data_IF_620513008146
#
_entry.id   IF_620513008146
#
_cell.length_a   1.000
_cell.length_b   1.000
_cell.length_c   1.000
_cell.angle_alpha   90.00
_cell.angle_beta   90.00
_cell.angle_gamma   90.00
#
_symmetry.space_group_name_H-M   'P 1'
#
loop_
_entity.id
_entity.type
_entity.pdbx_description
1 polymer ?
2 non-polymer ?
3 water ?
#
# COMPACT_ATOMS: atom_id res chain seq x y z
N UNK A 12 -25.28 12.04 -0.76
CA UNK A 12 -24.58 10.84 -1.27
C UNK A 12 -23.25 11.14 -2.02
N UNK A 13 -22.84 10.19 -2.86
CA UNK A 13 -21.48 10.24 -3.45
C UNK A 13 -21.17 11.47 -4.29
N UNK A 14 -22.21 12.06 -4.91
CA UNK A 14 -22.00 13.30 -5.73
C UNK A 14 -21.43 14.37 -4.86
N UNK A 15 -21.70 14.29 -3.53
CA UNK A 15 -21.26 15.31 -2.58
C UNK A 15 -20.07 14.89 -1.76
N UNK A 16 -19.45 13.79 -2.19
CA UNK A 16 -18.16 13.38 -1.63
C UNK A 16 -17.24 14.58 -1.28
N UNK A 17 -16.90 14.66 0.01
CA UNK A 17 -16.00 15.67 0.57
C UNK A 17 -14.53 15.27 0.78
N UNK A 18 -14.19 13.99 0.57
CA UNK A 18 -12.82 13.55 0.75
C UNK A 18 -11.77 14.19 -0.18
N UNK A 19 -10.52 14.28 0.30
CA UNK A 19 -9.44 14.75 -0.58
C UNK A 19 -8.88 13.61 -1.46
N UNK A 20 -9.22 12.38 -1.10
CA UNK A 20 -8.75 11.19 -1.88
C UNK A 20 -9.58 11.01 -3.21
N UNK A 21 -9.00 10.29 -4.16
CA UNK A 21 -9.69 9.90 -5.45
C UNK A 21 -9.21 8.46 -5.66
N UNK A 22 -10.15 7.51 -5.56
CA UNK A 22 -9.83 6.12 -5.85
C UNK A 22 -9.90 5.35 -4.53
N UNK A 23 -10.21 4.05 -4.62
CA UNK A 23 -10.31 3.19 -3.47
C UNK A 23 -10.09 1.72 -3.92
N UNK A 24 -9.35 0.99 -3.09
CA UNK A 24 -9.01 -0.38 -3.39
C UNK A 24 -9.30 -1.13 -2.06
N UNK A 25 -9.66 -2.40 -2.18
CA UNK A 25 -9.85 -3.26 -1.04
C UNK A 25 -8.81 -4.36 -1.16
N UNK A 26 -7.91 -4.44 -0.14
CA UNK A 26 -6.94 -5.53 -0.13
C UNK A 26 -7.60 -6.58 0.75
N UNK A 27 -7.94 -7.73 0.14
CA UNK A 27 -8.65 -8.78 0.92
C UNK A 27 -7.52 -9.66 1.47
N UNK A 28 -7.10 -9.35 2.72
CA UNK A 28 -5.94 -10.07 3.33
C UNK A 28 -6.42 -11.30 4.17
N UNK A 29 -5.45 -12.14 4.54
CA UNK A 29 -5.77 -13.32 5.40
C UNK A 29 -6.11 -12.84 6.80
N UNK A 30 -5.86 -11.58 7.13
CA UNK A 30 -6.28 -10.98 8.39
C UNK A 30 -7.52 -10.04 8.29
N UNK A 31 -8.25 -10.09 7.15
CA UNK A 31 -9.39 -9.24 6.95
C UNK A 31 -9.14 -8.19 5.84
N UNK A 32 -10.19 -7.42 5.51
CA UNK A 32 -10.03 -6.45 4.44
C UNK A 32 -9.36 -5.17 4.96
N UNK A 33 -8.48 -4.59 4.14
CA UNK A 33 -8.03 -3.21 4.37
C UNK A 33 -8.54 -2.36 3.19
N UNK A 34 -9.38 -1.37 3.46
CA UNK A 34 -9.87 -0.51 2.38
C UNK A 34 -8.93 0.69 2.29
N UNK A 35 -8.29 0.85 1.12
CA UNK A 35 -7.25 1.90 0.94
C UNK A 35 -7.81 3.01 0.04
N UNK A 36 -7.97 4.24 0.60
CA UNK A 36 -8.38 5.40 -0.22
C UNK A 36 -7.10 6.05 -0.65
N UNK A 37 -7.09 6.56 -1.85
CA UNK A 37 -5.85 6.98 -2.51
C UNK A 37 -5.73 8.51 -2.75
N UNK A 38 -4.55 9.04 -2.48
CA UNK A 38 -4.19 10.46 -2.83
C UNK A 38 -3.65 10.58 -4.28
N UNK A 39 -4.57 10.31 -5.22
CA UNK A 39 -4.20 10.17 -6.64
C UNK A 39 -3.84 11.54 -7.22
N UNK A 40 -4.46 12.59 -6.70
CA UNK A 40 -4.11 13.94 -7.27
C UNK A 40 -2.70 14.36 -6.87
N UNK A 41 -2.37 14.06 -5.58
CA UNK A 41 -1.13 14.47 -4.95
C UNK A 41 0.05 13.55 -5.31
N UNK A 42 -0.22 12.24 -5.48
CA UNK A 42 0.83 11.24 -5.69
C UNK A 42 0.43 10.35 -6.89
N UNK A 43 0.27 10.98 -8.08
CA UNK A 43 -0.22 10.25 -9.24
C UNK A 43 0.70 9.07 -9.66
N UNK A 44 2.03 9.18 -9.53
CA UNK A 44 2.97 8.09 -9.99
C UNK A 44 2.76 6.89 -8.99
N UNK A 45 2.80 7.16 -7.70
CA UNK A 45 2.66 6.00 -6.75
C UNK A 45 1.28 5.37 -6.96
N UNK A 46 0.25 6.22 -7.09
CA UNK A 46 -1.11 5.68 -7.18
C UNK A 46 -1.33 4.94 -8.51
N UNK A 47 -0.81 5.47 -9.62
CA UNK A 47 -0.96 4.77 -10.95
C UNK A 47 -0.29 3.41 -10.91
N UNK A 48 0.90 3.38 -10.35
CA UNK A 48 1.69 2.09 -10.26
C UNK A 48 0.92 1.11 -9.35
N UNK A 49 0.41 1.59 -8.20
CA UNK A 49 -0.26 0.75 -7.27
C UNK A 49 -1.60 0.22 -7.91
N UNK A 50 -2.40 1.14 -8.43
CA UNK A 50 -3.69 0.70 -8.99
C UNK A 50 -3.45 -0.26 -10.17
N UNK A 51 -2.53 0.11 -11.05
CA UNK A 51 -2.27 -0.80 -12.18
C UNK A 51 -1.84 -2.24 -11.78
N UNK A 52 -0.96 -2.35 -10.75
CA UNK A 52 -0.56 -3.66 -10.22
C UNK A 52 -1.73 -4.42 -9.63
N UNK A 53 -2.61 -3.69 -8.94
CA UNK A 53 -3.80 -4.26 -8.36
C UNK A 53 -4.71 -4.81 -9.46
N UNK A 54 -4.84 -4.08 -10.56
CA UNK A 54 -5.64 -4.59 -11.70
C UNK A 54 -5.04 -5.81 -12.40
N UNK A 55 -3.70 -5.83 -12.49
CA UNK A 55 -2.98 -6.90 -13.20
C UNK A 55 -2.89 -8.19 -12.39
N UNK A 56 -3.14 -8.11 -11.08
CA UNK A 56 -3.06 -9.26 -10.14
C UNK A 56 -1.62 -9.48 -9.56
N UNK A 57 -0.74 -8.46 -9.70
CA UNK A 57 0.59 -8.51 -9.15
C UNK A 57 0.64 -8.86 -7.65
N UNK A 58 -0.29 -8.28 -6.89
CA UNK A 58 -0.16 -8.47 -5.42
C UNK A 58 -0.84 -9.74 -4.91
N UNK A 59 -1.61 -10.44 -5.77
CA UNK A 59 -2.29 -11.69 -5.33
C UNK A 59 -1.27 -12.71 -4.71
N UNK A 60 -1.59 -13.22 -3.55
CA UNK A 60 -0.77 -14.15 -2.80
C UNK A 60 0.56 -13.60 -2.32
N UNK A 61 0.73 -12.29 -2.36
CA UNK A 61 1.96 -11.70 -1.80
C UNK A 61 1.81 -11.62 -0.27
N UNK A 62 2.93 -11.88 0.44
CA UNK A 62 2.90 -11.81 1.89
C UNK A 62 3.26 -10.39 2.43
N UNK A 63 3.07 -10.26 3.75
CA UNK A 63 3.55 -9.07 4.46
C UNK A 63 4.81 -9.61 5.16
N UNK A 64 5.96 -9.23 4.62
CA UNK A 64 7.24 -9.86 5.02
C UNK A 64 7.91 -9.14 6.19
N UNK A 65 7.35 -8.00 6.68
CA UNK A 65 8.00 -7.26 7.82
C UNK A 65 6.92 -6.69 8.63
N UNK A 66 7.02 -6.86 9.96
CA UNK A 66 6.16 -6.15 10.90
C UNK A 66 7.07 -5.61 11.99
N UNK A 67 7.01 -4.30 12.17
CA UNK A 67 7.92 -3.65 13.14
C UNK A 67 6.85 -3.00 14.05
N UNK A 68 6.72 -3.55 15.25
CA UNK A 68 5.56 -3.23 16.11
C UNK A 68 5.50 -1.74 16.45
N UNK A 69 4.28 -1.19 16.37
CA UNK A 69 4.08 0.21 16.61
C UNK A 69 4.96 1.05 15.68
N UNK A 70 5.18 0.54 14.46
CA UNK A 70 5.87 1.30 13.48
C UNK A 70 5.25 1.05 12.07
N UNK A 71 5.63 -0.06 11.41
CA UNK A 71 5.03 -0.34 10.07
C UNK A 71 4.84 -1.83 9.83
N UNK A 72 3.93 -2.13 8.87
CA UNK A 72 3.91 -3.46 8.24
C UNK A 72 4.30 -3.25 6.76
N UNK A 73 5.00 -4.22 6.17
CA UNK A 73 5.48 -4.00 4.80
C UNK A 73 5.16 -5.21 3.93
N UNK A 74 4.75 -4.95 2.71
CA UNK A 74 4.51 -6.09 1.79
C UNK A 74 4.67 -5.63 0.31
N UNK A 75 4.07 -6.42 -0.57
CA UNK A 75 3.98 -6.07 -2.01
C UNK A 75 5.17 -6.59 -2.83
N UNK A 76 5.94 -7.52 -2.25
CA UNK A 76 7.09 -8.18 -2.92
C UNK A 76 6.71 -9.65 -3.29
N UNK A 77 6.52 -9.95 -4.59
CA UNK A 77 6.14 -11.27 -5.01
C UNK A 77 7.21 -12.37 -4.65
N UNK A 78 8.49 -11.98 -4.50
CA UNK A 78 9.54 -12.97 -4.12
C UNK A 78 9.37 -13.42 -2.66
N UNK A 79 8.71 -12.56 -1.86
CA UNK A 79 8.51 -12.83 -0.45
C UNK A 79 9.81 -12.62 0.36
N UNK A 80 10.86 -12.09 -0.23
CA UNK A 80 12.19 -12.03 0.40
C UNK A 80 12.46 -10.65 1.05
N UNK A 81 11.69 -9.67 0.62
CA UNK A 81 12.02 -8.30 0.99
C UNK A 81 12.86 -7.55 0.03
N UNK A 82 13.49 -8.24 -0.93
CA UNK A 82 14.39 -7.62 -1.91
C UNK A 82 13.76 -7.43 -3.24
N UNK A 83 12.53 -7.93 -3.43
CA UNK A 83 11.93 -7.79 -4.82
C UNK A 83 11.07 -6.52 -4.98
N UNK A 84 10.26 -6.49 -6.05
CA UNK A 84 9.39 -5.29 -6.31
C UNK A 84 9.99 -4.21 -7.17
N UNK A 85 11.17 -4.43 -7.78
CA UNK A 85 11.78 -3.39 -8.66
C UNK A 85 11.13 -3.33 -10.07
N UNK A 86 10.39 -4.36 -10.45
CA UNK A 86 9.75 -4.49 -11.77
C UNK A 86 8.45 -3.59 -11.82
N UNK A 87 8.68 -2.27 -11.79
CA UNK A 87 7.56 -1.29 -11.71
C UNK A 87 6.77 -1.27 -13.04
N UNK A 88 5.64 -0.59 -13.02
CA UNK A 88 4.88 -0.40 -14.25
C UNK A 88 5.49 0.59 -15.24
N UNK A 89 6.50 1.36 -14.80
CA UNK A 89 7.05 2.44 -15.61
C UNK A 89 8.24 1.89 -16.45
N UNK A 90 7.97 0.82 -17.18
CA UNK A 90 8.99 -0.01 -17.92
C UNK A 90 10.07 -0.52 -17.00
N UNK A 91 9.68 -0.85 -15.77
CA UNK A 91 10.62 -1.36 -14.76
C UNK A 91 11.57 -0.38 -14.18
N UNK A 92 11.35 0.91 -14.40
CA UNK A 92 12.24 1.96 -13.87
C UNK A 92 11.71 2.44 -12.46
N UNK A 93 12.64 2.84 -11.57
CA UNK A 93 12.15 3.46 -10.33
C UNK A 93 11.43 4.75 -10.61
N UNK A 94 10.67 5.26 -9.63
CA UNK A 94 9.98 6.55 -9.82
C UNK A 94 10.25 7.40 -8.60
N UNK A 95 9.94 8.69 -8.73
CA UNK A 95 10.37 9.71 -7.72
C UNK A 95 9.46 9.64 -6.51
N UNK A 96 9.99 10.00 -5.37
CA UNK A 96 9.17 10.26 -4.23
C UNK A 96 8.27 11.48 -4.45
N UNK A 97 7.01 11.38 -4.00
CA UNK A 97 6.05 12.48 -4.18
C UNK A 97 5.64 12.91 -2.78
N UNK A 98 5.76 14.21 -2.46
CA UNK A 98 5.40 14.69 -1.10
C UNK A 98 4.34 15.71 -1.27
N UNK A 99 3.71 16.09 -0.17
CA UNK A 99 2.65 17.07 -0.17
C UNK A 99 2.55 17.63 1.27
N UNK A 100 2.44 18.96 1.43
CA UNK A 100 2.41 19.56 2.78
C UNK A 100 1.30 18.98 3.67
N UNK A 101 0.24 18.51 3.07
CA UNK A 101 -0.87 18.06 3.91
C UNK A 101 -0.81 16.55 4.19
N UNK A 102 0.17 15.88 3.59
CA UNK A 102 0.28 14.41 3.81
C UNK A 102 1.49 14.09 4.69
N UNK A 103 1.20 13.73 5.94
CA UNK A 103 2.30 13.47 6.91
C UNK A 103 1.98 12.13 7.63
N UNK A 104 3.02 11.42 8.11
CA UNK A 104 2.78 10.16 8.73
C UNK A 104 2.33 10.29 10.21
N UNK A 105 1.15 10.89 10.40
CA UNK A 105 0.74 11.29 11.76
C UNK A 105 -0.13 10.28 12.49
N UNK A 106 -0.53 9.22 11.78
CA UNK A 106 -1.55 8.28 12.28
C UNK A 106 -1.19 6.86 11.79
N UNK A 107 -1.76 5.86 12.49
CA UNK A 107 -1.78 4.51 11.95
C UNK A 107 -2.58 4.46 10.64
N UNK A 108 -2.29 3.44 9.84
CA UNK A 108 -3.10 3.22 8.61
C UNK A 108 -2.72 4.07 7.43
N UNK A 109 -1.54 4.70 7.43
CA UNK A 109 -1.14 5.54 6.30
C UNK A 109 -0.23 4.68 5.44
N UNK A 110 -0.48 4.70 4.14
CA UNK A 110 0.15 3.78 3.20
C UNK A 110 1.22 4.53 2.40
N UNK A 111 2.44 3.98 2.41
CA UNK A 111 3.62 4.60 1.76
C UNK A 111 4.25 3.65 0.74
N UNK A 112 4.96 4.25 -0.19
CA UNK A 112 5.85 3.46 -1.09
C UNK A 112 7.13 3.11 -0.32
N UNK A 113 7.49 1.84 -0.36
CA UNK A 113 8.72 1.39 0.29
C UNK A 113 9.84 1.49 -0.77
N UNK A 114 11.02 1.83 -0.31
CA UNK A 114 12.22 1.76 -1.16
C UNK A 114 13.31 1.12 -0.26
N UNK A 115 13.98 0.09 -0.84
CA UNK A 115 15.02 -0.85 -0.20
C UNK A 115 16.22 -0.22 0.46
N UNK A 132 17.06 2.27 -2.09
CA UNK A 132 16.86 3.71 -2.10
C UNK A 132 15.76 4.25 -3.09
N UNK A 133 15.40 3.51 -4.14
CA UNK A 133 14.59 4.14 -5.20
C UNK A 133 13.13 3.48 -5.15
N UNK A 134 12.06 4.20 -5.47
CA UNK A 134 10.70 3.60 -5.30
C UNK A 134 10.44 2.44 -6.24
N UNK A 135 9.89 1.34 -5.67
CA UNK A 135 9.38 0.19 -6.45
C UNK A 135 7.94 -0.09 -6.12
N UNK A 136 7.59 -1.37 -6.20
CA UNK A 136 6.20 -1.81 -6.01
C UNK A 136 5.82 -2.19 -4.56
N UNK A 137 6.84 -2.34 -3.66
CA UNK A 137 6.52 -2.71 -2.30
C UNK A 137 5.83 -1.46 -1.62
N UNK A 138 5.03 -1.73 -0.61
CA UNK A 138 4.36 -0.62 0.10
C UNK A 138 4.48 -0.95 1.60
N UNK A 139 4.21 0.07 2.41
CA UNK A 139 4.12 -0.18 3.86
C UNK A 139 2.92 0.56 4.35
N UNK A 140 2.43 0.12 5.52
CA UNK A 140 1.31 0.79 6.18
C UNK A 140 1.74 1.08 7.63
N UNK A 141 1.49 2.29 8.09
CA UNK A 141 1.91 2.65 9.47
C UNK A 141 1.02 1.87 10.46
N UNK A 142 1.60 1.45 11.60
CA UNK A 142 0.84 0.86 12.72
C UNK A 142 0.75 1.83 13.92
N UNK A 143 1.35 3.03 13.75
CA UNK A 143 1.41 4.05 14.79
C UNK A 143 1.88 5.35 14.15
N UNK A 144 1.83 6.45 14.93
CA UNK A 144 2.43 7.68 14.42
C UNK A 144 3.92 7.53 14.15
N UNK A 145 4.39 8.04 12.99
CA UNK A 145 5.72 7.72 12.51
C UNK A 145 6.37 8.96 11.79
N UNK A 146 6.53 10.06 12.54
CA UNK A 146 7.05 11.30 11.91
C UNK A 146 8.35 11.17 11.14
N UNK A 147 9.20 10.25 11.62
CA UNK A 147 10.46 10.01 11.01
C UNK A 147 10.43 9.66 9.53
N UNK A 148 9.28 9.18 9.06
CA UNK A 148 9.11 8.82 7.65
C UNK A 148 8.70 9.99 6.76
N UNK A 149 8.32 11.12 7.35
CA UNK A 149 7.94 12.31 6.56
C UNK A 149 9.00 12.77 5.54
N UNK A 150 8.54 13.12 4.33
CA UNK A 150 9.44 13.74 3.31
C UNK A 150 10.37 12.77 2.63
N UNK A 151 10.65 11.65 3.28
CA UNK A 151 11.59 10.65 2.76
C UNK A 151 10.89 9.57 1.92
N UNK A 152 9.59 9.40 2.15
CA UNK A 152 8.80 8.32 1.48
C UNK A 152 7.51 8.97 0.96
N UNK A 153 7.05 8.48 -0.17
CA UNK A 153 5.71 8.88 -0.67
C UNK A 153 4.61 8.32 0.25
N UNK A 154 3.76 9.19 0.81
CA UNK A 154 2.55 8.76 1.51
C UNK A 154 1.40 8.89 0.45
N UNK A 155 0.84 7.73 0.03
CA UNK A 155 -0.13 7.78 -1.06
C UNK A 155 -1.56 7.29 -0.75
N UNK A 156 -1.75 6.64 0.41
CA UNK A 156 -3.13 6.20 0.71
C UNK A 156 -3.37 6.12 2.19
N UNK A 157 -4.59 5.76 2.52
CA UNK A 157 -4.96 5.66 3.90
C UNK A 157 -5.98 4.52 4.05
N UNK A 158 -5.75 3.66 5.04
CA UNK A 158 -6.73 2.63 5.40
C UNK A 158 -7.96 3.28 6.13
N UNK A 159 -9.19 2.92 5.69
CA UNK A 159 -10.38 3.64 6.23
C UNK A 159 -10.51 3.27 7.74
N UNK A 160 -11.12 4.19 8.49
CA UNK A 160 -11.37 3.97 9.93
C UNK A 160 -12.05 2.65 10.11
N UNK A 161 -13.02 2.32 9.24
CA UNK A 161 -13.81 1.07 9.38
C UNK A 161 -13.00 -0.22 9.29
N UNK A 162 -11.88 -0.16 8.55
CA UNK A 162 -11.04 -1.40 8.40
C UNK A 162 -9.72 -1.35 9.26
N UNK A 163 -9.50 -0.26 10.02
CA UNK A 163 -8.27 -0.21 10.89
C UNK A 163 -8.19 -1.34 11.88
N UNK A 164 -9.34 -1.84 12.37
CA UNK A 164 -9.26 -2.99 13.32
C UNK A 164 -8.53 -4.24 12.73
N UNK A 165 -8.65 -4.51 11.40
CA UNK A 165 -7.91 -5.59 10.73
C UNK A 165 -6.41 -5.25 10.66
N UNK A 166 -6.14 -3.96 10.37
CA UNK A 166 -4.75 -3.57 10.24
C UNK A 166 -4.05 -3.88 11.61
N UNK A 167 -4.72 -3.52 12.70
CA UNK A 167 -4.10 -3.63 14.04
C UNK A 167 -3.81 -5.06 14.51
N UNK A 168 -4.46 -6.07 13.89
CA UNK A 168 -4.10 -7.45 14.08
C UNK A 168 -2.67 -7.70 13.67
N UNK A 169 -2.15 -6.95 12.67
CA UNK A 169 -0.79 -7.15 12.21
C UNK A 169 0.21 -6.82 13.34
N UNK A 170 -0.20 -5.90 14.18
CA UNK A 170 0.63 -5.38 15.26
C UNK A 170 0.84 -6.43 16.33
N UNK A 171 -0.03 -7.45 16.34
CA UNK A 171 -0.07 -8.49 17.33
C UNK A 171 0.61 -9.78 16.90
N UNK A 172 1.08 -9.84 15.65
CA UNK A 172 1.78 -11.05 15.16
C UNK A 172 3.07 -11.34 15.93
N UNK A 173 3.35 -12.61 16.16
CA UNK A 173 4.70 -13.04 16.51
C UNK A 173 5.69 -12.85 15.37
N UNK A 174 6.82 -12.22 15.71
CA UNK A 174 7.84 -11.92 14.74
C UNK A 174 9.12 -12.68 15.06
N UNK A 175 9.81 -13.15 14.02
CA UNK A 175 11.12 -13.77 14.12
C UNK A 175 12.28 -12.85 13.71
N UNK A 176 13.23 -13.44 13.02
CA UNK A 176 14.44 -12.70 12.62
C UNK A 176 14.10 -11.63 11.55
N UNK A 177 14.80 -10.47 11.61
CA UNK A 177 14.69 -9.45 10.56
C UNK A 177 13.25 -8.94 10.48
N UNK A 178 12.55 -8.97 11.59
CA UNK A 178 11.15 -8.43 11.63
C UNK A 178 10.16 -9.30 10.80
N UNK A 179 10.52 -10.54 10.46
CA UNK A 179 9.63 -11.36 9.65
C UNK A 179 8.57 -12.07 10.49
N UNK A 180 7.23 -11.91 10.15
CA UNK A 180 6.22 -12.61 10.93
C UNK A 180 6.52 -14.12 10.90
N UNK A 181 6.32 -14.76 12.04
CA UNK A 181 6.46 -16.24 12.10
C UNK A 181 5.46 -16.89 11.10
N UNK A 182 4.24 -16.31 11.00
CA UNK A 182 3.20 -16.76 10.04
C UNK A 182 2.81 -15.52 9.16
N UNK A 183 3.56 -15.23 8.07
CA UNK A 183 3.25 -14.02 7.28
C UNK A 183 1.79 -14.01 6.77
N UNK A 184 1.09 -12.95 7.07
CA UNK A 184 -0.21 -12.82 6.43
C UNK A 184 0.02 -12.52 4.97
N UNK A 185 -1.06 -12.62 4.20
CA UNK A 185 -0.92 -12.43 2.76
C UNK A 185 -2.23 -11.81 2.14
N UNK A 186 -2.09 -11.36 0.93
CA UNK A 186 -3.19 -10.80 0.14
C UNK A 186 -3.79 -11.92 -0.66
N UNK A 187 -5.06 -12.16 -0.43
CA UNK A 187 -5.84 -13.21 -1.16
C UNK A 187 -6.29 -12.73 -2.55
N UNK A 188 -6.76 -11.47 -2.58
CA UNK A 188 -7.32 -10.87 -3.84
C UNK A 188 -7.43 -9.37 -3.57
N UNK A 189 -7.57 -8.59 -4.64
CA UNK A 189 -7.64 -7.10 -4.57
C UNK A 189 -8.86 -6.65 -5.46
N UNK A 190 -9.73 -5.86 -4.91
CA UNK A 190 -10.78 -5.32 -5.78
C UNK A 190 -10.59 -3.80 -5.85
N UNK A 191 -10.52 -3.31 -7.08
CA UNK A 191 -10.39 -1.85 -7.31
C UNK A 191 -11.81 -1.33 -7.39
N UNK A 192 -12.37 -0.86 -6.25
CA UNK A 192 -13.76 -0.35 -6.17
C UNK A 192 -13.89 0.93 -7.01
N UNK A 193 -12.84 1.75 -6.95
CA UNK A 193 -12.83 3.01 -7.67
C UNK A 193 -11.45 3.29 -8.22
N UNK A 194 -11.34 3.16 -9.56
CA UNK A 194 -10.10 3.37 -10.22
C UNK A 194 -10.11 4.85 -10.63
N UNK A 195 -9.19 5.67 -10.10
CA UNK A 195 -9.31 7.13 -10.39
C UNK A 195 -8.63 7.53 -11.70
N UNK A 196 -8.16 6.54 -12.49
CA UNK A 196 -7.39 6.75 -13.73
C UNK A 196 -8.11 6.20 -14.94
N UNK A 197 -8.82 7.08 -15.63
CA UNK A 197 -9.64 6.60 -16.77
C UNK A 197 -8.79 5.98 -17.90
N UNK A 198 -7.51 6.37 -18.00
CA UNK A 198 -6.70 5.88 -19.10
C UNK A 198 -5.74 4.70 -18.75
N UNK A 199 -5.88 4.08 -17.61
CA UNK A 199 -4.93 3.06 -17.23
C UNK A 199 -5.38 1.75 -17.87
N UNK A 200 -4.48 1.04 -18.59
CA UNK A 200 -4.95 -0.23 -19.11
C UNK A 200 -4.01 -1.28 -18.54
N UNK A 201 -4.53 -2.23 -17.77
CA UNK A 201 -3.59 -3.21 -17.18
C UNK A 201 -2.96 -4.04 -18.35
N UNK A 202 -1.67 -4.37 -18.19
CA UNK A 202 -0.93 -5.11 -19.22
C UNK A 202 -1.30 -6.60 -19.31
N UNK A 203 -2.01 -7.10 -18.31
CA UNK A 203 -2.36 -8.51 -18.08
C UNK A 203 -3.48 -8.48 -17.05
N UNK A 204 -4.09 -9.63 -16.83
CA UNK A 204 -5.19 -9.70 -15.86
C UNK A 204 -4.93 -10.82 -14.85
N UNK A 205 -5.61 -10.79 -13.69
CA UNK A 205 -5.22 -11.76 -12.64
C UNK A 205 -5.42 -13.24 -13.05
N UNK A 206 -4.53 -14.11 -12.54
CA UNK A 206 -4.38 -15.56 -12.95
C UNK A 206 -5.44 -16.47 -12.28
X LIG B 1 -4.63 16.29 0.63
X LIG B 1 -4.68 17.34 -0.28
X LIG B 1 -5.31 16.71 1.91
X LIG B 1 -5.07 18.10 2.14
X LIG B 1 -4.70 15.83 2.99
X LIG B 1 -5.70 15.45 3.88
X LIG C 1 0.15 -18.49 -0.12
X LIG C 1 -1.16 -18.90 0.23
X LIG C 1 0.72 -17.30 0.67
X LIG C 1 1.57 -16.65 -0.23
X LIG C 1 1.64 -17.68 1.82
X LIG C 1 1.03 -18.64 2.69
X LIG D 1 -10.31 -2.00 -15.29
X LIG D 1 -9.37 -1.88 -16.38
X LIG D 1 -10.48 -0.57 -14.75
X LIG D 1 -9.42 0.16 -15.40
X LIG D 1 -10.52 -0.27 -13.23
X LIG D 1 -11.29 -1.01 -12.27
X LIG E 1 5.57 -7.33 -15.43
X LIG E 1 5.32 -8.64 -15.99
X LIG E 1 5.55 -7.41 -13.89
X LIG E 1 4.52 -8.26 -13.45
X LIG E 1 5.38 -6.14 -13.08
X LIG E 1 5.56 -4.93 -13.70
#
# INVERSE_FOLDING_TARGET
MHHHHHHSSGRENLYFQGSTRGKVVLHTSLGDLDVELWARECPLACRNFVQLCLEGYYVNTIFHRVVKDFIVQGGDPTGTGRGGADTTFDGKPFDVETHPRLKFRYRGLVGVANLGRSSKDAENDERGRSLGTNGNQFFITLARADVLNNAYTLFGKVTGHTLYNLMKFNDLEVGKEDRPMTPPFIKSVDVLWNPFEDLVPRRLPDAPPAQKDERKRARAAGGRTTEGRARS
GOL C1 O1 C2 O2 C3 O3
GOL C1 O1 C2 O2 C3 O3
GOL C1 O1 C2 O2 C3 O3
GOL C1 O1 C2 O2 C3 O3
#
